data_IF_692086111282
#
_entry.id   IF_692086111282
#
_cell.length_a   1.000
_cell.length_b   1.000
_cell.length_c   1.000
_cell.angle_alpha   90.00
_cell.angle_beta   90.00
_cell.angle_gamma   90.00
#
_symmetry.space_group_name_H-M   'P 1'
#
loop_
_entity.id
_entity.type
_entity.pdbx_description
1 polymer ?
#
# COMPACT_ATOMS: atom_id res chain seq x y z
N UNK A 1 -34.21 -34.04 -30.88
CA UNK A 1 -32.99 -34.71 -30.03
C UNK A 1 -31.91 -34.21 -31.34
N UNK A 2 -31.17 -33.78 -30.97
CA UNK A 2 -29.61 -33.31 -31.29
C UNK A 2 -28.64 -33.09 -29.99
N UNK A 3 -27.98 -34.04 -29.81
CA UNK A 3 -27.09 -33.86 -28.64
C UNK A 3 -25.60 -33.54 -29.86
N UNK A 4 -24.75 -32.15 -28.98
CA UNK A 4 -24.03 -31.34 -29.09
C UNK A 4 -23.02 -31.80 -28.48
N UNK A 5 -21.51 -31.79 -29.45
CA UNK A 5 -20.52 -32.69 -28.25
C UNK A 5 -19.52 -31.16 -27.78
N UNK A 6 -20.11 -31.02 -26.78
CA UNK A 6 -18.81 -30.28 -25.95
C UNK A 6 -17.63 -30.78 -25.73
N UNK A 7 -16.72 -30.93 -26.63
CA UNK A 7 -15.47 -31.21 -26.75
C UNK A 7 -13.93 -30.06 -27.07
N UNK A 8 -14.39 -29.31 -25.99
CA UNK A 8 -13.65 -28.16 -26.38
C UNK A 8 -12.14 -28.34 -25.87
N UNK A 9 -10.83 -28.60 -26.73
CA UNK A 9 -9.85 -29.28 -25.97
C UNK A 9 -9.11 -27.73 -25.74
N UNK A 10 -9.04 -27.39 -24.61
CA UNK A 10 -7.74 -26.74 -23.95
C UNK A 10 -6.26 -26.91 -24.71
N UNK A 11 -6.82 -27.07 -26.07
CA UNK A 11 -4.85 -26.16 -26.46
C UNK A 11 -4.55 -24.89 -25.65
N UNK A 12 -3.39 -24.94 -25.02
CA UNK A 12 -2.45 -24.20 -24.49
C UNK A 12 -2.07 -23.47 -25.99
N UNK A 13 -1.75 -22.48 -26.04
CA UNK A 13 -1.03 -21.93 -26.78
C UNK A 13 0.26 -22.17 -26.59
N UNK A 14 0.91 -22.91 -28.20
CA UNK A 14 2.45 -22.94 -28.14
C UNK A 14 3.20 -21.62 -27.74
N UNK A 15 3.34 -20.92 -26.80
CA UNK A 15 4.12 -19.84 -27.09
C UNK A 15 5.37 -19.75 -27.19
N UNK A 16 6.42 -19.74 -28.46
CA UNK A 16 7.74 -19.54 -28.11
C UNK A 16 7.58 -18.09 -27.50
N UNK A 17 7.78 -18.29 -26.13
CA UNK A 17 7.76 -17.40 -24.95
C UNK A 17 9.53 -17.41 -25.39
N UNK A 18 9.44 -16.19 -25.74
CA UNK A 18 10.92 -15.10 -25.61
C UNK A 18 11.38 -15.00 -24.18
N UNK A 19 11.58 -15.69 -23.44
CA UNK A 19 12.33 -15.72 -21.94
C UNK A 19 13.65 -14.81 -21.96
N UNK A 20 13.75 -13.79 -21.34
CA UNK A 20 15.23 -13.20 -21.03
C UNK A 20 15.80 -14.08 -20.05
N UNK A 21 17.11 -14.17 -20.13
CA UNK A 21 18.33 -14.54 -18.97
C UNK A 21 18.16 -13.52 -18.59
N UNK A 22 18.48 -13.59 -17.05
CA UNK A 22 19.09 -12.72 -15.65
C UNK A 22 20.06 -12.35 -16.56
N UNK A 23 20.61 -10.99 -16.36
CA UNK A 23 22.30 -10.80 -16.72
C UNK A 23 23.05 -11.28 -15.55
N UNK A 24 23.26 -10.94 -14.66
CA UNK A 24 23.18 -11.00 -13.24
C UNK A 24 23.49 -12.76 -12.13
N UNK A 25 22.31 -13.34 -12.56
CA UNK A 25 21.85 -14.53 -12.38
C UNK A 25 21.54 -15.53 -12.68
N UNK A 26 21.94 -15.72 -13.86
CA UNK A 26 22.08 -16.94 -14.89
C UNK A 26 23.20 -17.77 -15.13
N UNK A 27 23.46 -18.69 -14.08
CA UNK A 27 24.56 -18.97 -13.71
C UNK A 27 25.02 -20.23 -14.83
N UNK A 28 26.00 -20.52 -15.73
CA UNK A 28 26.34 -21.39 -16.75
C UNK A 28 26.05 -22.79 -15.93
N UNK A 29 26.95 -23.11 -14.82
CA UNK A 29 27.19 -23.93 -13.75
C UNK A 29 25.89 -24.09 -12.32
N UNK A 30 24.68 -23.57 -12.57
CA UNK A 30 23.68 -23.64 -12.03
C UNK A 30 23.20 -24.87 -12.25
N UNK A 31 22.88 -25.75 -11.30
CA UNK A 31 21.23 -26.65 -11.24
C UNK A 31 19.76 -26.54 -11.50
N UNK A 32 19.81 -25.59 -10.95
CA UNK A 32 18.03 -24.79 -11.02
C UNK A 32 17.63 -23.75 -11.84
N UNK A 33 16.27 -24.05 -13.07
CA UNK A 33 16.49 -22.81 -13.60
C UNK A 33 15.23 -22.23 -13.29
N UNK A 34 14.81 -21.36 -12.49
CA UNK A 34 13.63 -20.64 -12.40
C UNK A 34 12.81 -19.56 -13.38
N UNK A 35 11.82 -19.65 -13.62
CA UNK A 35 11.00 -18.38 -14.02
C UNK A 35 10.05 -17.80 -12.97
N UNK A 36 10.51 -16.55 -13.50
CA UNK A 36 9.88 -15.27 -12.60
C UNK A 36 9.36 -14.07 -13.66
N UNK A 37 8.01 -14.06 -13.63
CA UNK A 37 7.62 -13.28 -15.07
C UNK A 37 7.90 -13.86 -16.32
N UNK A 38 8.75 -13.13 -16.75
CA UNK A 38 9.52 -13.73 -18.33
C UNK A 38 10.60 -13.74 -17.80
N UNK A 39 11.75 -13.87 -16.82
CA UNK A 39 12.82 -13.71 -16.41
C UNK A 39 13.63 -14.89 -16.23
N UNK A 40 14.38 -15.74 -17.00
CA UNK A 40 15.27 -17.03 -16.41
C UNK A 40 15.89 -16.82 -15.61
N UNK A 41 16.29 -17.54 -13.91
CA UNK A 41 17.34 -17.61 -13.54
C UNK A 41 18.15 -18.98 -13.30
N UNK A 42 19.23 -18.47 -13.57
CA UNK A 42 19.44 -19.93 -13.20
C UNK A 42 20.79 -20.37 -12.03
N UNK A 43 20.57 -20.59 -11.06
CA UNK A 43 20.88 -20.84 -10.00
C UNK A 43 21.55 -21.98 -9.26
N UNK A 44 22.35 -21.59 -7.93
CA UNK A 44 22.82 -23.20 -7.39
C UNK A 44 22.15 -23.71 -6.01
N UNK A 45 20.97 -24.00 -5.62
CA UNK A 45 19.82 -24.03 -4.63
C UNK A 45 20.61 -24.41 -3.38
N UNK A 46 21.41 -25.11 -3.42
CA UNK A 46 22.63 -25.68 -2.40
C UNK A 46 23.41 -24.07 -1.82
N UNK A 47 22.94 -23.11 -2.34
CA UNK A 47 23.73 -22.13 -1.81
C UNK A 47 22.51 -21.23 -0.76
N UNK A 48 21.17 -21.37 -1.30
CA UNK A 48 20.16 -20.66 -0.85
C UNK A 48 19.47 -21.19 0.71
N UNK A 49 19.45 -23.53 0.83
CA UNK A 49 18.95 -24.04 1.12
C UNK A 49 19.94 -24.69 2.14
N UNK A 50 21.10 -24.55 1.81
CA UNK A 50 22.57 -24.93 2.17
C UNK A 50 22.36 -26.50 2.03
N UNK A 51 22.21 -27.24 3.48
CA UNK A 51 22.54 -29.10 3.32
C UNK A 51 21.50 -29.34 3.27
N UNK A 52 20.28 -28.69 3.18
CA UNK A 52 18.32 -29.93 2.76
C UNK A 52 18.29 -28.72 1.47
N UNK A 53 18.75 -28.94 0.51
CA UNK A 53 18.52 -27.85 -0.90
C UNK A 53 18.07 -29.30 -1.21
N UNK A 54 17.66 -30.33 -1.13
CA UNK A 54 16.92 -31.45 -1.81
C UNK A 54 15.42 -31.24 -1.49
N UNK A 55 15.19 -31.57 -0.10
CA UNK A 55 13.80 -31.23 1.02
C UNK A 55 13.57 -29.78 0.13
N UNK A 56 13.61 -28.92 0.13
CA UNK A 56 13.50 -27.53 0.28
C UNK A 56 13.39 -27.57 -1.61
N UNK A 57 13.98 -28.14 -2.41
CA UNK A 57 13.50 -27.63 -3.64
C UNK A 57 12.31 -28.52 -3.94
N UNK A 58 12.31 -29.70 -3.47
CA UNK A 58 11.57 -30.71 -3.75
C UNK A 58 9.98 -30.37 -2.93
N UNK A 59 9.50 -29.08 -2.02
CA UNK A 59 8.73 -28.23 -1.33
C UNK A 59 8.47 -27.36 -2.31
N UNK A 60 9.71 -26.72 -2.71
CA UNK A 60 9.20 -25.66 -3.61
C UNK A 60 8.47 -26.09 -4.98
N UNK A 61 8.92 -27.28 -5.82
CA UNK A 61 8.70 -27.80 -6.77
C UNK A 61 6.84 -27.99 -6.27
N UNK A 62 6.72 -28.60 -5.50
CA UNK A 62 5.42 -29.04 -4.54
C UNK A 62 4.43 -27.64 -4.50
N UNK A 63 4.97 -26.90 -4.15
CA UNK A 63 4.49 -25.31 -4.18
C UNK A 63 3.80 -24.95 -5.63
N UNK A 64 4.48 -24.85 -6.78
CA UNK A 64 4.47 -24.62 -7.95
C UNK A 64 4.32 -25.44 -8.86
N UNK A 65 3.40 -26.88 -8.56
CA UNK A 65 3.26 -27.84 -9.59
C UNK A 65 1.66 -27.39 -9.13
N UNK A 66 1.00 -26.84 -10.21
CA UNK A 66 -0.60 -26.59 -10.58
C UNK A 66 -0.68 -27.62 -12.10
N UNK A 67 -0.66 -28.68 -12.05
CA UNK A 67 -0.67 -29.73 -13.25
C UNK A 67 -0.33 -31.02 -12.54
N UNK A 68 -1.02 -32.11 -13.60
CA UNK A 68 -1.21 -32.92 -13.43
C UNK A 68 0.21 -34.09 -13.17
N UNK A 69 0.27 -35.00 -11.84
CA UNK A 69 1.07 -35.86 -12.22
C UNK A 69 1.19 -36.68 -12.51
N UNK A 70 1.81 -37.48 -13.69
CA UNK A 70 2.57 -38.67 -14.07
C UNK A 70 3.30 -38.27 -15.13
N UNK A 71 4.20 -38.23 -15.99
CA UNK A 71 5.32 -38.42 -17.36
C UNK A 71 6.19 -37.31 -17.42
N UNK A 72 5.84 -36.22 -16.74
CA UNK A 72 6.37 -35.08 -17.39
C UNK A 72 7.87 -34.86 -16.77
N UNK A 73 8.68 -34.63 -17.74
CA UNK A 73 10.34 -34.72 -17.19
C UNK A 73 10.59 -34.12 -15.81
N UNK A 74 11.52 -33.73 -14.79
CA UNK A 74 11.55 -32.79 -13.86
C UNK A 74 11.82 -31.56 -13.97
N UNK A 75 10.62 -30.64 -13.75
CA UNK A 75 10.86 -29.21 -13.64
C UNK A 75 12.15 -28.75 -12.96
N UNK A 76 12.55 -27.31 -13.75
CA UNK A 76 13.71 -26.85 -13.09
C UNK A 76 15.20 -27.26 -13.19
N UNK A 77 15.50 -28.14 -14.47
CA UNK A 77 16.43 -28.59 -15.12
C UNK A 77 17.00 -27.94 -15.97
N UNK A 78 15.95 -27.73 -16.67
CA UNK A 78 16.35 -26.50 -18.39
C UNK A 78 15.50 -25.52 -18.36
N UNK A 79 16.09 -24.78 -19.14
CA UNK A 79 14.92 -23.46 -19.80
C UNK A 79 13.81 -23.66 -20.04
N UNK A 80 14.04 -24.79 -20.85
CA UNK A 80 12.63 -25.50 -22.00
C UNK A 80 11.27 -25.77 -21.20
N UNK A 81 11.95 -26.18 -19.09
CA UNK A 81 10.63 -26.85 -18.50
C UNK A 81 11.45 -26.02 -17.14
N UNK A 82 11.27 -24.45 -16.84
CA UNK A 82 11.56 -24.17 -15.72
C UNK A 82 10.53 -24.14 -14.19
N UNK A 83 11.00 -23.75 -13.28
CA UNK A 83 10.61 -23.72 -11.62
C UNK A 83 10.05 -21.90 -12.15
N UNK A 84 8.47 -22.40 -12.42
CA UNK A 84 7.59 -20.74 -12.46
C UNK A 84 7.26 -20.80 -11.07
N UNK A 85 7.92 -19.24 -11.13
CA UNK A 85 7.46 -18.17 -9.97
C UNK A 85 6.08 -17.55 -10.20
N UNK A 86 5.15 -17.47 -9.69
CA UNK A 86 4.10 -16.55 -10.27
C UNK A 86 3.70 -15.37 -9.49
N UNK A 87 4.32 -15.81 -7.73
CA UNK A 87 3.91 -14.68 -6.91
C UNK A 87 4.56 -13.26 -6.65
N UNK A 88 6.19 -13.25 -7.42
CA UNK A 88 6.84 -12.56 -6.74
C UNK A 88 7.50 -11.44 -8.55
N UNK A 89 8.04 -10.72 -8.60
CA UNK A 89 8.56 -9.56 -9.79
C UNK A 89 10.08 -10.07 -10.28
N UNK A 90 10.54 -10.09 -10.99
CA UNK A 90 12.05 -10.54 -11.03
C UNK A 90 12.47 -9.66 -10.94
N UNK A 91 12.63 -8.42 -10.52
CA UNK A 91 13.09 -7.56 -9.50
C UNK A 91 12.96 -8.19 -7.93
N UNK A 92 11.80 -8.69 -7.76
CA UNK A 92 12.01 -8.90 -6.29
C UNK A 92 13.26 -10.32 -5.95
N UNK A 93 12.83 -11.46 -6.88
CA UNK A 93 13.46 -12.06 -7.00
C UNK A 93 15.18 -12.00 -6.63
N UNK A 94 15.54 -11.10 -8.20
CA UNK A 94 16.62 -10.74 -8.20
C UNK A 94 17.49 -10.26 -6.60
N UNK A 95 16.93 -9.35 -5.53
CA UNK A 95 16.84 -8.49 -4.69
C UNK A 95 17.26 -9.65 -3.52
N UNK A 96 16.58 -10.91 -3.58
CA UNK A 96 16.74 -11.92 -2.53
C UNK A 96 17.93 -12.50 -3.05
N UNK A 97 18.24 -12.69 -4.29
CA UNK A 97 19.08 -13.36 -4.68
C UNK A 97 20.44 -12.90 -4.14
N UNK A 98 20.59 -11.69 -4.54
CA UNK A 98 21.47 -10.48 -4.15
C UNK A 98 22.45 -11.63 -2.95
N UNK A 99 21.19 -11.60 -1.57
CA UNK A 99 21.52 -11.71 -0.48
C UNK A 99 22.73 -12.61 -0.14
N UNK A 100 22.84 -13.84 -1.25
CA UNK A 100 23.14 -15.06 -1.15
C UNK A 100 24.63 -15.16 -1.88
N UNK A 101 24.59 -13.93 -3.57
CA UNK A 101 25.53 -14.37 -4.24
C UNK A 101 26.27 -13.15 -4.56
N UNK A 102 26.00 -12.04 -3.56
CA UNK A 102 27.01 -10.92 -3.79
C UNK A 102 28.01 -11.42 -3.57
N UNK A 103 28.73 -10.76 -3.33
CA UNK A 103 30.22 -10.93 -3.16
C UNK A 103 30.84 -9.68 -1.81
N UNK A 104 31.50 -10.27 -1.09
CA UNK A 104 32.10 -9.69 0.16
C UNK A 104 32.75 -8.38 0.25
N UNK A 105 33.41 -8.46 -1.26
CA UNK A 105 33.66 -7.04 -1.37
C UNK A 105 33.01 -5.94 -2.74
N UNK A 106 31.38 -6.44 -2.92
CA UNK A 106 30.75 -5.63 -3.44
C UNK A 106 30.01 -4.49 -2.60
N UNK A 107 30.50 -3.14 -3.05
CA UNK A 107 29.79 -2.04 -2.54
C UNK A 107 28.80 -2.22 -1.92
N UNK A 108 27.74 -2.15 -2.45
CA UNK A 108 26.05 -2.26 -2.54
C UNK A 108 26.00 -3.52 -1.25
N UNK A 109 27.05 -4.75 -1.28
CA UNK A 109 26.44 -5.61 -0.54
C UNK A 109 26.94 -5.20 0.69
N UNK A 110 28.47 -4.68 0.90
CA UNK A 110 28.73 -4.04 2.36
C UNK A 110 27.88 -3.19 2.96
N UNK A 111 27.71 -2.17 2.14
CA UNK A 111 26.23 -1.14 2.72
C UNK A 111 25.20 -1.89 2.97
N UNK A 112 24.40 -3.08 2.67
CA UNK A 112 23.23 -3.95 3.19
C UNK A 112 23.92 -4.40 4.52
N UNK A 113 25.06 -5.44 4.30
CA UNK A 113 25.45 -6.04 5.53
C UNK A 113 25.66 -5.33 6.39
N UNK A 114 26.51 -3.88 6.68
CA UNK A 114 26.62 -2.84 7.89
C UNK A 114 25.44 -2.02 8.30
N UNK A 115 24.00 -2.35 7.56
CA UNK A 115 22.96 -1.25 7.84
C UNK A 115 23.22 -0.12 7.14
N UNK A 116 23.63 0.01 5.61
CA UNK A 116 24.00 1.53 5.43
C UNK A 116 22.89 1.75 4.49
N UNK A 117 22.95 2.99 3.90
CA UNK A 117 21.40 3.34 2.74
C UNK A 117 22.09 2.57 1.27
N UNK A 118 21.70 1.66 0.94
CA UNK A 118 22.06 1.51 -0.49
C UNK A 118 21.31 2.19 -1.51
N UNK A 119 21.90 3.40 -2.10
CA UNK A 119 21.50 4.22 -3.13
C UNK A 119 20.39 5.60 -1.93
N UNK A 120 19.20 5.19 -1.60
CA UNK A 120 18.19 5.65 -1.20
C UNK A 120 17.49 4.98 -0.16
N UNK A 121 17.17 5.52 1.39
CA UNK A 121 16.47 5.02 2.06
C UNK A 121 15.10 4.21 1.67
N UNK A 122 14.72 4.47 0.47
CA UNK A 122 13.53 3.79 0.01
C UNK A 122 13.80 2.60 -0.89
N UNK A 123 15.18 2.85 -1.55
CA UNK A 123 15.60 1.45 -2.07
C UNK A 123 15.83 0.30 -1.30
N UNK A 124 16.73 0.79 -0.31
CA UNK A 124 17.01 0.08 0.75
C UNK A 124 15.90 -0.57 1.62
N UNK A 125 15.00 0.14 1.78
CA UNK A 125 13.89 -0.55 2.41
C UNK A 125 12.79 -1.07 1.18
N UNK A 126 12.85 -1.27 0.47
CA UNK A 126 12.18 -1.99 -0.59
C UNK A 126 12.71 -3.36 -1.10
N UNK A 127 14.70 -3.28 -0.62
CA UNK A 127 15.31 -4.66 -0.97
C UNK A 127 14.90 -5.49 0.33
N UNK A 128 14.83 -4.75 1.74
CA UNK A 128 14.48 -5.39 2.45
C UNK A 128 13.14 -6.04 2.80
N UNK A 129 12.16 -5.42 2.27
CA UNK A 129 10.73 -5.70 2.06
C UNK A 129 10.65 -7.43 1.13
N UNK A 130 11.15 -6.64 0.19
CA UNK A 130 11.17 -8.10 -1.12
C UNK A 130 11.69 -8.90 -0.85
N UNK A 131 13.21 -9.17 0.33
CA UNK A 131 13.73 -10.07 0.99
C UNK A 131 13.19 -11.05 1.80
N UNK A 132 12.57 -10.37 2.90
CA UNK A 132 11.22 -11.15 3.71
C UNK A 132 10.07 -11.18 3.14
N UNK A 133 9.81 -11.01 2.17
CA UNK A 133 8.32 -11.74 1.28
C UNK A 133 9.09 -12.68 0.71
N UNK A 134 9.95 -12.82 0.09
CA UNK A 134 10.60 -14.05 -0.73
C UNK A 134 11.02 -15.09 0.17
N UNK A 135 12.11 -14.85 0.89
CA UNK A 135 12.40 -15.86 2.26
C UNK A 135 11.22 -16.31 2.93
N UNK A 136 10.02 -15.59 3.05
CA UNK A 136 9.23 -16.83 3.69
C UNK A 136 8.60 -17.34 3.16
N UNK A 137 8.18 -16.88 1.45
CA UNK A 137 7.79 -18.28 0.59
C UNK A 137 8.36 -19.44 0.79
N UNK A 138 9.99 -19.06 0.16
CA UNK A 138 11.33 -20.13 0.22
C UNK A 138 11.29 -20.71 1.27
N UNK A 139 10.66 -20.50 2.24
CA UNK A 139 11.16 -21.25 3.80
C UNK A 139 12.23 -20.82 4.58
N UNK A 140 13.03 -19.67 4.01
CA UNK A 140 14.40 -19.56 4.54
C UNK A 140 14.26 -18.24 5.70
N UNK A 141 14.07 -19.09 7.04
CA UNK A 141 13.36 -18.42 8.36
C UNK A 141 14.64 -16.99 8.90
N UNK A 142 15.78 -17.52 8.71
CA UNK A 142 16.38 -16.79 8.95
C UNK A 142 17.12 -15.26 8.13
N UNK A 143 16.71 -15.44 6.74
CA UNK A 143 16.82 -14.45 5.91
C UNK A 143 15.15 -13.51 6.56
N UNK A 144 14.56 -14.30 6.12
CA UNK A 144 13.41 -13.09 6.48
C UNK A 144 13.46 -12.73 7.89
N UNK A 145 13.88 -12.87 9.06
CA UNK A 145 13.69 -12.75 10.48
C UNK A 145 15.29 -11.46 10.38
N UNK A 146 16.19 -11.43 9.39
CA UNK A 146 17.60 -10.18 9.15
C UNK A 146 16.97 -9.38 8.37
N UNK A 147 16.13 -9.48 7.25
CA UNK A 147 15.42 -8.24 6.84
C UNK A 147 14.29 -7.98 7.81
N UNK A 148 13.31 -8.41 8.19
CA UNK A 148 12.64 -7.40 8.74
C UNK A 148 12.93 -7.05 9.97
N UNK A 149 14.42 -7.39 10.86
CA UNK A 149 14.69 -6.31 11.67
C UNK A 149 15.75 -5.73 11.09
N UNK A 150 16.39 -5.38 9.69
CA UNK A 150 16.59 -4.09 9.29
C UNK A 150 15.91 -3.51 8.55
N UNK A 151 13.92 -3.55 8.29
CA UNK A 151 13.17 -3.08 7.67
C UNK A 151 12.50 -2.11 9.01
N UNK A 152 12.11 -3.04 10.16
CA UNK A 152 11.42 -2.00 10.90
C UNK A 152 12.20 -0.83 11.67
N UNK A 153 13.27 -0.30 11.93
CA UNK A 153 13.64 0.56 12.37
C UNK A 153 13.62 1.87 11.13
N UNK A 154 13.49 1.44 9.90
CA UNK A 154 13.04 2.09 9.02
C UNK A 154 11.87 2.47 8.78
N UNK A 155 11.02 1.62 8.98
CA UNK A 155 9.61 1.58 8.56
C UNK A 155 9.07 2.54 10.22
N UNK A 156 9.62 2.42 11.30
CA UNK A 156 8.89 3.33 12.44
C UNK A 156 9.96 4.60 12.81
N UNK A 157 10.57 5.24 11.51
CA UNK A 157 11.80 6.37 11.98
C UNK A 157 10.51 7.16 11.40
N UNK A 158 10.91 8.57 12.01
CA UNK A 158 10.35 9.74 11.87
C UNK A 158 10.06 10.61 10.47
N UNK A 159 11.27 9.81 9.78
CA UNK A 159 11.12 9.78 8.31
C UNK A 159 10.59 9.00 7.25
N UNK A 160 9.66 8.32 7.85
CA UNK A 160 8.64 7.13 6.62
C UNK A 160 8.21 8.18 5.98
N UNK A 161 7.99 9.24 5.51
CA UNK A 161 7.95 10.17 4.42
C UNK A 161 8.78 9.73 3.54
N UNK A 162 10.01 9.22 3.40
CA UNK A 162 11.02 8.58 2.38
C UNK A 162 10.05 7.53 1.82
N UNK A 163 9.17 7.03 2.36
CA UNK A 163 8.50 5.61 1.80
C UNK A 163 7.54 5.83 1.04
N UNK A 164 7.30 7.37 0.99
CA UNK A 164 6.01 8.10 0.02
C UNK A 164 6.37 7.70 -1.19
N UNK A 165 7.50 7.55 -1.83
CA UNK A 165 8.10 7.11 -3.19
C UNK A 165 7.97 5.68 -3.28
N UNK A 166 7.34 5.23 -2.93
CA UNK A 166 7.08 3.42 -3.24
C UNK A 166 6.07 3.59 -4.17
N UNK A 167 6.30 2.55 -5.42
CA UNK A 167 4.86 2.18 -5.92
C UNK A 167 3.95 1.38 -5.47
N UNK A 168 2.43 1.40 -5.98
CA UNK A 168 1.58 1.24 -5.08
C UNK A 168 1.06 -0.50 -4.61
N UNK A 169 1.97 -0.58 -6.06
CA UNK A 169 1.87 -2.86 -5.82
C UNK A 169 2.81 -3.06 -4.62
N UNK A 170 3.72 -2.14 -4.46
CA UNK A 170 4.73 -2.98 -3.23
C UNK A 170 4.12 -2.50 -1.70
N UNK A 171 3.45 -1.51 -1.61
CA UNK A 171 2.30 -1.27 -0.58
C UNK A 171 1.79 -2.40 0.13
N UNK A 172 0.97 -2.77 -1.33
CA UNK A 172 -0.54 -3.90 -1.39
C UNK A 172 0.78 -5.38 -0.87
N UNK A 173 1.64 -5.20 -1.64
CA UNK A 173 2.43 -6.59 -1.31
C UNK A 173 3.22 -6.80 0.55
N UNK A 174 3.33 -5.68 0.83
CA UNK A 174 3.60 -5.21 2.16
C UNK A 174 2.36 -5.61 2.78
N UNK A 175 1.63 -4.93 2.89
CA UNK A 175 0.09 -5.10 3.67
C UNK A 175 -0.17 -6.52 3.56
N UNK A 176 0.01 -7.18 2.63
CA UNK A 176 -0.60 -8.96 2.52
C UNK A 176 0.24 -9.50 3.45
N UNK A 177 1.75 -9.57 2.99
CA UNK A 177 3.03 -10.21 3.94
C UNK A 177 2.69 -9.88 5.40
N UNK A 178 2.45 -8.11 5.92
CA UNK A 178 2.37 -8.36 7.09
C UNK A 178 1.06 -9.23 7.67
N UNK A 179 0.28 -8.97 7.25
CA UNK A 179 -0.92 -9.66 7.60
C UNK A 179 -0.83 -11.70 7.69
N UNK A 180 -0.19 -12.24 6.46
CA UNK A 180 0.24 -13.11 6.10
C UNK A 180 0.96 -13.83 7.66
N UNK A 181 1.94 -12.89 7.87
CA UNK A 181 2.77 -13.42 9.38
C UNK A 181 2.24 -12.43 10.61
N UNK A 182 0.81 -12.16 10.45
CA UNK A 182 0.01 -11.67 11.63
C UNK A 182 1.16 -10.63 12.50
N UNK A 183 1.66 -9.59 12.06
CA UNK A 183 2.02 -8.74 12.67
C UNK A 183 1.96 -7.13 12.13
N UNK A 184 1.42 -7.10 12.88
CA UNK A 184 -0.28 -5.71 12.87
C UNK A 184 1.00 -4.82 13.42
N UNK A 185 2.23 -4.52 13.99
CA UNK A 185 3.07 -3.30 13.80
C UNK A 185 3.92 -3.03 12.63
N UNK A 186 3.94 -4.44 11.75
CA UNK A 186 4.43 -3.62 10.31
C UNK A 186 3.14 -3.63 9.07
N UNK A 187 1.94 -3.99 9.59
CA UNK A 187 0.78 -3.70 8.86
C UNK A 187 0.74 -2.26 8.95
N UNK A 188 0.57 -1.62 10.30
CA UNK A 188 0.88 0.07 10.52
C UNK A 188 1.16 0.70 10.13
N UNK A 189 3.04 0.46 10.33
CA UNK A 189 3.97 1.13 9.45
C UNK A 189 3.99 0.98 7.71
N UNK A 190 3.40 -0.02 7.62
CA UNK A 190 3.22 0.20 5.52
C UNK A 190 2.24 0.62 5.41
N UNK A 191 0.65 0.76 6.58
CA UNK A 191 -0.33 1.27 6.29
C UNK A 191 -0.34 3.08 6.13
N UNK A 192 0.62 3.41 7.03
CA UNK A 192 0.67 4.71 7.37
C UNK A 192 1.59 5.31 6.29
N UNK A 193 2.71 4.50 5.73
CA UNK A 193 3.50 5.12 4.43
C UNK A 193 2.73 5.54 3.39
N UNK A 194 1.21 4.24 3.51
CA UNK A 194 0.26 4.09 2.35
C UNK A 194 -0.35 5.32 2.94
N UNK A 195 -0.75 5.78 4.19
CA UNK A 195 -1.74 7.04 3.87
C UNK A 195 -0.69 8.64 3.79
N UNK A 196 0.33 8.12 3.81
CA UNK A 196 1.19 9.17 3.67
C UNK A 196 1.53 9.69 2.23
N UNK A 197 1.60 8.55 1.18
CA UNK A 197 2.00 8.63 -0.01
C UNK A 197 0.17 8.80 -0.32
N UNK A 198 -0.88 8.73 -0.20
CA UNK A 198 -1.95 9.00 -0.98
C UNK A 198 -2.21 10.26 -0.77
N UNK A 199 -1.89 10.64 0.19
CA UNK A 199 -1.63 12.29 1.04
C UNK A 199 -0.92 12.98 -0.26
N UNK A 200 0.43 12.47 -0.05
CA UNK A 200 1.26 13.39 -1.07
C UNK A 200 0.56 13.88 -2.00
N UNK A 201 -0.08 13.32 -3.18
CA UNK A 201 -0.85 13.77 -4.38
C UNK A 201 -1.45 14.70 -3.60
N UNK A 202 -2.31 14.63 -3.00
CA UNK A 202 -2.88 15.65 -2.67
C UNK A 202 -1.91 17.46 -2.88
N UNK A 203 -0.87 17.44 -1.94
CA UNK A 203 -0.20 18.40 -1.91
C UNK A 203 0.24 18.68 -3.00
N UNK A 204 0.40 17.67 -3.83
CA UNK A 204 1.25 18.16 -5.18
C UNK A 204 0.78 18.82 -6.25
N UNK A 205 -0.53 19.51 -6.12
CA UNK A 205 -0.84 20.48 -6.61
C UNK A 205 -0.15 21.62 -7.87
N UNK A 206 0.14 21.67 -8.89
CA UNK A 206 0.58 22.56 -9.69
C UNK A 206 -0.29 23.63 -9.19
N UNK A 207 0.84 24.83 -8.50
CA UNK A 207 0.16 26.06 -8.45
C UNK A 207 0.38 26.88 -9.44
N UNK A 208 0.30 26.58 -10.70
CA UNK A 208 0.23 27.66 -11.81
C UNK A 208 -1.01 26.67 -12.49
N UNK A 209 -1.90 27.07 -13.16
CA UNK A 209 -2.55 26.19 -14.76
C UNK A 209 -1.99 26.84 -15.75
N UNK A 210 -0.79 27.11 -15.76
CA UNK A 210 -0.12 27.65 -16.92
C UNK A 210 1.60 26.87 -17.03
N UNK A 211 1.46 25.29 -16.91
CA UNK A 211 2.33 25.00 -18.12
C UNK A 211 2.09 23.43 -18.54
N UNK A 212 1.92 23.28 -19.89
CA UNK A 212 1.43 22.23 -20.61
C UNK A 212 2.73 20.91 -20.63
N UNK A 213 3.87 21.16 -19.94
CA UNK A 213 4.76 20.63 -20.73
C UNK A 213 5.75 19.99 -18.91
N UNK A 214 4.96 18.44 -18.54
CA UNK A 214 5.67 17.51 -18.03
C UNK A 214 5.17 17.00 -16.08
N UNK A 215 3.69 17.38 -16.00
CA UNK A 215 3.63 16.93 -14.33
C UNK A 215 2.64 15.50 -14.68
N UNK A 216 2.49 14.86 -15.60
CA UNK A 216 2.35 13.92 -15.97
C UNK A 216 2.31 12.97 -14.99
N UNK A 217 2.92 12.67 -14.20
CA UNK A 217 3.37 11.29 -13.31
C UNK A 217 2.19 11.04 -12.12
N UNK A 218 1.96 12.25 -11.30
CA UNK A 218 1.11 12.06 -10.06
C UNK A 218 -0.22 11.51 -10.52
N UNK A 219 -0.97 12.02 -11.07
CA UNK A 219 -2.57 11.85 -11.97
C UNK A 219 -2.53 9.87 -12.58
N UNK A 220 -1.59 9.57 -12.80
CA UNK A 220 -1.44 8.04 -13.25
C UNK A 220 -1.37 7.19 -12.65
N UNK A 221 -0.52 7.88 -11.09
CA UNK A 221 -0.94 6.99 -9.85
C UNK A 221 -2.40 6.76 -9.40
N UNK A 222 -3.25 7.58 -9.58
CA UNK A 222 -4.65 7.60 -8.64
C UNK A 222 -5.55 6.26 -9.39
N UNK A 223 -5.19 6.03 -10.50
CA UNK A 223 -5.60 4.68 -11.17
C UNK A 223 -5.73 3.67 -10.66
N UNK A 224 -4.08 2.97 -10.75
CA UNK A 224 -3.84 1.89 -9.35
C UNK A 224 -4.60 1.78 -8.27
N UNK A 225 -5.05 3.13 -7.68
CA UNK A 225 -5.17 2.89 -6.40
C UNK A 225 -6.83 2.42 -6.14
N UNK A 226 -7.45 2.89 -7.25
CA UNK A 226 -8.76 3.39 -7.55
C UNK A 226 -9.34 1.83 -8.16
N UNK A 227 -8.45 1.44 -8.96
CA UNK A 227 -9.10 0.08 -9.79
C UNK A 227 -8.68 -1.10 -9.04
N UNK A 228 -7.61 -0.77 -7.41
CA UNK A 228 -7.48 -2.11 -7.00
C UNK A 228 -9.11 -2.66 -5.82
N UNK A 229 -9.14 -4.13 -6.17
CA UNK A 229 -9.83 -4.58 -5.56
C UNK A 229 -9.87 -5.31 -3.96
N UNK A 230 -8.33 -5.27 -4.13
CA UNK A 230 -8.45 -5.61 -2.82
C UNK A 230 -7.72 -4.26 -1.47
N UNK A 231 -8.19 -3.67 -2.28
CA UNK A 231 -7.99 -1.78 -1.46
C UNK A 231 -9.16 -1.55 -1.44
N UNK A 232 -10.43 -1.64 -2.50
CA UNK A 232 -11.41 -1.56 -1.82
C UNK A 232 -12.35 -2.54 -1.06
N UNK A 233 -12.05 -3.63 -0.82
CA UNK A 233 -12.03 -4.94 -0.16
C UNK A 233 -11.99 -5.04 1.42
N UNK A 234 -10.32 -5.14 1.46
CA UNK A 234 -9.11 -5.17 2.50
C UNK A 234 -8.84 -3.84 3.20
N UNK A 235 -8.93 -2.75 2.66
CA UNK A 235 -8.46 -1.58 3.14
C UNK A 235 -9.83 -0.26 2.72
N UNK A 236 -10.68 -0.39 3.04
CA UNK A 236 -11.43 0.77 3.01
C UNK A 236 -10.99 1.95 3.44
N UNK A 237 -10.12 2.48 4.37
CA UNK A 237 -10.13 3.48 4.70
C UNK A 237 -9.39 4.10 3.50
N UNK A 238 -7.99 2.93 3.10
CA UNK A 238 -7.19 3.80 2.37
C UNK A 238 -7.72 4.37 0.83
N UNK A 239 -8.97 3.26 0.64
CA UNK A 239 -9.86 3.30 -0.54
C UNK A 239 -10.75 4.91 -0.83
N UNK A 240 -11.10 4.71 0.64
CA UNK A 240 -11.87 6.29 0.85
C UNK A 240 -10.78 7.04 1.06
N UNK A 241 -9.77 6.97 1.04
CA UNK A 241 -8.90 8.13 1.55
C UNK A 241 -8.59 8.43 -0.19
N UNK A 242 -8.07 7.43 -0.75
CA UNK A 242 -8.39 7.57 -2.38
C UNK A 242 -8.87 8.51 -3.00
N UNK A 243 -10.37 7.72 -2.82
CA UNK A 243 -11.50 8.55 -3.58
C UNK A 243 -11.89 9.85 -3.16
N UNK A 244 -11.24 10.39 -1.57
CA UNK A 244 -11.13 11.33 -1.11
C UNK A 244 -9.91 12.41 -2.10
N UNK A 245 -9.17 12.02 -2.47
CA UNK A 245 -7.94 12.82 -3.42
C UNK A 245 -8.43 12.75 -4.98
N UNK A 246 -8.96 11.98 -5.27
CA UNK A 246 -9.56 11.96 -6.72
C UNK A 246 -10.93 13.18 -6.89
N UNK A 247 -11.57 13.26 -5.50
CA UNK A 247 -12.40 14.23 -5.85
C UNK A 247 -12.11 15.64 -5.75
N UNK A 248 -11.09 15.59 -4.44
CA UNK A 248 -10.65 16.89 -4.41
C UNK A 248 -9.47 17.43 -6.02
N UNK A 249 -9.09 16.39 -6.74
CA UNK A 249 -8.03 16.82 -8.11
C UNK A 249 -9.39 17.08 -8.68
N UNK A 250 -10.86 16.83 -8.80
CA UNK A 250 -11.92 17.46 -9.77
C UNK A 250 -11.83 17.22 -10.94
N UNK A 251 -12.67 17.38 -12.13
CA UNK A 251 -13.73 16.58 -12.65
C UNK A 251 -12.72 17.13 -13.86
N UNK A 252 -12.07 18.11 -14.26
CA UNK A 252 -10.90 18.54 -14.99
C UNK A 252 -9.66 17.56 -15.15
N UNK A 253 -8.90 16.95 -13.99
CA UNK A 253 -8.20 16.17 -14.10
C UNK A 253 -7.99 14.76 -14.90
N UNK A 254 -6.92 14.69 -15.08
CA UNK A 254 -6.32 13.75 -16.12
C UNK A 254 -7.04 12.22 -15.61
N UNK A 255 -7.06 11.93 -14.63
CA UNK A 255 -7.63 11.14 -14.12
C UNK A 255 -9.27 10.80 -14.00
N UNK A 256 -10.16 11.87 -13.96
CA UNK A 256 -11.72 12.21 -14.15
C UNK A 256 -11.40 11.91 -15.82
N UNK A 257 -10.28 12.75 -16.91
CA UNK A 257 -11.08 12.56 -18.11
C UNK A 257 -10.54 11.64 -19.07
N UNK A 258 -8.78 10.53 -18.39
CA UNK A 258 -8.39 9.53 -19.25
C UNK A 258 -9.04 7.88 -18.45
N UNK A 259 -8.54 8.37 -17.29
CA UNK A 259 -8.51 6.88 -16.32
C UNK A 259 -9.98 6.35 -15.99
N UNK A 260 -10.99 6.99 -16.08
CA UNK A 260 -11.98 6.85 -15.04
C UNK A 260 -13.64 6.75 -16.61
N UNK A 261 -14.08 5.84 -16.35
CA UNK A 261 -15.15 5.18 -17.31
C UNK A 261 -16.75 6.54 -16.92
N UNK A 262 -17.23 6.35 -17.39
CA UNK A 262 -18.29 7.36 -17.56
C UNK A 262 -19.38 6.70 -16.73
N UNK A 263 -19.39 5.49 -15.89
CA UNK A 263 -19.89 4.91 -14.94
C UNK A 263 -19.14 5.34 -13.44
N UNK A 264 -17.99 5.44 -13.53
CA UNK A 264 -17.27 5.86 -12.28
C UNK A 264 -16.80 7.92 -12.01
N UNK A 265 -16.94 8.00 -12.96
CA UNK A 265 -17.71 9.43 -13.00
C UNK A 265 -18.60 9.88 -12.56
N UNK A 266 -19.91 9.44 -13.04
CA UNK A 266 -21.42 9.49 -12.38
C UNK A 266 -21.28 9.15 -10.59
N UNK A 267 -20.60 8.16 -10.52
CA UNK A 267 -20.38 8.03 -9.11
C UNK A 267 -19.87 8.72 -8.49
N UNK A 268 -18.95 9.12 -8.65
CA UNK A 268 -17.56 10.48 -8.10
C UNK A 268 -18.49 11.88 -7.85
N UNK A 269 -19.14 12.16 -9.37
CA UNK A 269 -20.37 13.33 -9.12
C UNK A 269 -21.35 13.39 -8.32
N UNK A 270 -21.75 12.53 -7.88
CA UNK A 270 -22.96 12.20 -6.62
C UNK A 270 -21.91 12.30 -5.96
N UNK A 271 -21.27 11.69 -5.43
CA UNK A 271 -20.53 11.52 -4.43
C UNK A 271 -19.73 12.94 -3.81
N UNK A 272 -20.01 13.71 -4.74
CA UNK A 272 -19.23 15.06 -4.84
C UNK A 272 -20.77 15.90 -3.86
N UNK A 273 -21.75 15.57 -4.60
CA UNK A 273 -22.82 16.19 -4.17
C UNK A 273 -23.26 15.87 -2.59
N UNK A 274 -23.27 14.90 -2.42
CA UNK A 274 -23.39 14.16 -1.46
C UNK A 274 -22.37 14.67 0.29
N UNK A 275 -21.45 14.94 -0.20
CA UNK A 275 -20.67 15.14 0.55
C UNK A 275 -19.95 16.78 0.74
N UNK A 276 -21.00 17.61 -0.12
CA UNK A 276 -21.25 19.02 0.56
C UNK A 276 -22.87 19.75 0.72
N UNK A 277 -22.96 19.96 2.00
CA UNK A 277 -21.95 19.76 2.68
C UNK A 277 -21.83 18.25 3.54
N UNK A 278 -20.72 18.54 4.32
CA UNK A 278 -19.80 17.21 4.73
C UNK A 278 -21.46 16.56 5.73
N UNK A 279 -21.50 15.18 5.30
CA UNK A 279 -22.84 14.53 6.38
C UNK A 279 -22.40 14.30 7.35
N UNK A 280 -23.48 14.31 7.87
CA UNK A 280 -23.40 14.04 10.12
C UNK A 280 -22.99 12.56 10.28
N UNK A 281 -23.30 11.75 9.41
CA UNK A 281 -23.20 10.29 9.82
C UNK A 281 -21.38 10.11 9.19
N UNK A 282 -20.28 10.97 9.20
CA UNK A 282 -19.15 10.46 8.99
C UNK A 282 -18.77 11.47 10.68
N UNK A 283 -18.97 11.92 11.06
CA UNK A 283 -19.15 11.66 12.17
C UNK A 283 -17.02 13.13 12.47
N UNK A 284 -17.23 14.00 11.98
CA UNK A 284 -15.63 14.85 12.51
C UNK A 284 -16.16 15.62 13.69
N UNK A 285 -17.04 15.44 14.51
CA UNK A 285 -16.92 16.87 15.34
C UNK A 285 -15.75 16.48 16.34
N UNK A 286 -15.36 15.46 16.54
CA UNK A 286 -14.22 15.18 17.72
C UNK A 286 -12.96 16.02 17.01
N UNK A 287 -12.50 16.73 15.01
CA UNK A 287 -11.97 17.71 15.16
C UNK A 287 -11.95 19.18 15.71
N UNK A 288 -13.04 19.47 16.11
CA UNK A 288 -13.76 21.08 16.58
C UNK A 288 -13.27 20.53 18.16
N UNK A 289 -13.44 19.67 18.94
CA UNK A 289 -13.87 19.26 20.18
C UNK A 289 -13.18 17.91 20.53
N UNK A 290 -11.46 17.90 20.50
CA UNK A 290 -10.87 16.84 20.69
C UNK A 290 -11.31 15.84 22.59
N UNK A 291 -12.31 16.25 23.11
CA UNK A 291 -12.65 15.74 24.20
C UNK A 291 -13.64 14.80 23.51
N UNK A 292 -14.19 14.56 22.56
CA UNK A 292 -14.85 13.74 21.95
C UNK A 292 -14.40 12.47 21.08
N UNK A 293 -12.83 12.87 21.04
CA UNK A 293 -12.07 11.51 19.91
C UNK A 293 -11.74 10.45 21.33
N UNK A 294 -12.07 10.69 22.65
CA UNK A 294 -11.46 9.99 23.65
C UNK A 294 -12.64 10.67 24.31
N UNK A 295 -12.83 9.00 24.93
CA UNK A 295 -13.66 9.70 26.43
C UNK A 295 -12.52 9.29 27.74
N UNK A 296 -11.52 10.71 27.30
CA UNK A 296 -10.26 11.17 28.04
C UNK A 296 -10.73 11.00 29.69
N UNK A 297 -11.92 11.31 29.96
CA UNK A 297 -12.01 11.61 31.16
C UNK A 297 -11.63 10.35 32.28
N UNK A 298 -11.90 9.24 31.50
CA UNK A 298 -11.50 7.90 32.37
C UNK A 298 -9.63 7.27 32.31
N UNK A 299 -9.52 7.62 30.93
CA UNK A 299 -8.18 6.96 30.78
C UNK A 299 -7.10 8.05 30.98
N UNK A 300 -7.16 9.43 30.41
CA UNK A 300 -6.10 10.37 30.75
C UNK A 300 -5.67 11.05 32.28
N UNK A 301 -7.26 10.54 32.69
CA UNK A 301 -7.35 11.27 34.24
C UNK A 301 -6.27 10.56 35.42
N UNK A 302 -5.74 9.53 34.49
CA UNK A 302 -4.72 8.85 35.72
C UNK A 302 -3.52 9.66 35.39
N UNK A 303 -3.41 10.48 34.39
CA UNK A 303 -2.11 11.42 34.43
C UNK A 303 -2.15 12.59 34.62
N UNK A 304 -1.20 13.77 34.67
CA UNK A 304 -1.16 14.99 35.18
C UNK A 304 -1.75 16.15 34.29
N UNK A 305 -2.19 17.23 34.88
CA UNK A 305 -2.85 18.06 34.71
C UNK A 305 -2.11 18.84 33.24
N UNK A 306 -0.96 18.52 33.09
CA UNK A 306 0.25 18.71 32.58
C UNK A 306 -0.05 18.51 31.22
N UNK A 307 -0.24 17.13 31.17
CA UNK A 307 -0.24 16.07 30.32
C UNK A 307 -1.85 16.35 29.52
N UNK A 308 -2.28 17.10 29.78
CA UNK A 308 -3.67 17.43 29.18
C UNK A 308 -3.54 18.65 28.71
N UNK A 309 -2.93 19.74 29.18
CA UNK A 309 -2.81 20.93 28.76
C UNK A 309 -1.57 21.11 27.27
N UNK A 310 -0.77 19.71 27.33
CA UNK A 310 -0.07 19.38 26.41
C UNK A 310 -0.65 18.64 25.27
N UNK A 311 -1.51 18.21 25.64
CA UNK A 311 -2.33 17.55 24.66
C UNK A 311 -3.13 18.58 23.90
N UNK A 312 -3.54 19.63 24.96
CA UNK A 312 -4.68 20.06 24.10
C UNK A 312 -3.75 21.55 23.00
N UNK A 313 -2.80 22.18 23.30
CA UNK A 313 -1.71 22.40 22.73
C UNK A 313 -1.32 21.92 21.71
N UNK A 314 -0.48 20.55 21.54
CA UNK A 314 -0.44 19.81 20.48
C UNK A 314 -1.48 19.62 19.94
N UNK A 315 -2.87 19.39 19.82
CA UNK A 315 -4.08 19.51 19.03
C UNK A 315 -4.18 20.40 18.46
N UNK A 316 -4.40 21.35 19.13
CA UNK A 316 -4.58 22.72 18.67
C UNK A 316 -3.05 23.39 17.53
N UNK A 317 -2.45 23.12 17.87
CA UNK A 317 -1.28 23.41 16.68
C UNK A 317 -1.17 22.50 15.75
N UNK A 318 -1.32 20.80 15.89
CA UNK A 318 -0.89 20.22 14.58
C UNK A 318 -2.62 19.90 13.90
N UNK A 319 -3.67 19.77 14.50
CA UNK A 319 -4.65 19.59 14.14
C UNK A 319 -5.50 21.11 13.58
N UNK A 320 -6.10 21.60 14.62
CA UNK A 320 -7.29 23.09 14.47
C UNK A 320 -6.34 24.03 13.59
N UNK A 321 -5.09 24.07 13.94
CA UNK A 321 -4.63 25.63 12.64
C UNK A 321 -4.62 25.94 11.78
N UNK A 322 -4.82 24.55 10.70
CA UNK A 322 -4.96 24.67 9.35
C UNK A 322 -6.17 23.84 8.75
N UNK A 323 -7.10 23.93 9.15
CA UNK A 323 -8.09 23.99 8.22
C UNK A 323 -8.75 24.98 8.11
N UNK A 324 -8.50 25.24 6.38
CA UNK A 324 -8.40 26.82 5.52
C UNK A 324 -10.46 26.83 5.30
N UNK A 325 -11.04 25.73 5.81
CA UNK A 325 -12.43 26.13 5.64
C UNK A 325 -12.64 25.25 6.43
N UNK A 326 -14.32 25.54 7.48
CA UNK A 326 -15.19 24.31 8.45
C UNK A 326 -15.63 23.15 7.63
N UNK A 327 -15.56 22.13 8.50
CA UNK A 327 -16.13 21.23 8.07
C UNK A 327 -17.88 20.92 7.56
N UNK A 328 -18.72 22.32 8.26
CA UNK A 328 -19.94 22.71 7.98
C UNK A 328 -19.95 23.37 7.16
N UNK A 329 -19.09 23.79 6.00
CA UNK A 329 -19.20 25.22 4.97
C UNK A 329 -20.60 24.05 4.01
N UNK A 330 -20.80 24.69 3.52
CA UNK A 330 -21.83 24.42 1.90
C UNK A 330 -21.01 24.65 1.17
N UNK A 331 -20.26 25.21 0.70
CA UNK A 331 -19.28 25.59 -0.28
C UNK A 331 -19.10 24.33 -0.90
N UNK A 332 -18.61 24.22 -2.10
CA UNK A 332 -18.44 23.23 -3.19
C UNK A 332 -17.21 22.91 -2.63
N UNK A 333 -16.65 21.03 -2.66
CA UNK A 333 -15.79 20.60 -2.64
C UNK A 333 -14.87 21.29 -0.86
N UNK A 334 -15.76 22.31 -0.02
CA UNK A 334 -15.34 22.03 0.94
C UNK A 334 -14.68 20.85 2.09
N UNK A 335 -16.16 20.00 2.07
CA UNK A 335 -15.86 19.04 3.01
C UNK A 335 -14.95 18.13 2.35
N UNK A 336 -14.62 18.02 1.54
CA UNK A 336 -13.92 17.22 0.74
C UNK A 336 -12.18 17.57 0.58
N UNK A 337 -11.96 18.84 1.08
CA UNK A 337 -10.61 19.88 1.21
C UNK A 337 -10.28 19.68 2.90
N UNK A 338 -11.52 19.64 3.45
CA UNK A 338 -11.45 19.23 5.21
C UNK A 338 -11.19 17.85 5.11
N UNK A 339 -11.41 16.79 4.83
CA UNK A 339 -11.04 15.44 4.86
C UNK A 339 -9.79 14.89 4.18
N UNK A 340 -9.45 15.62 3.09
CA UNK A 340 -8.48 15.32 2.43
C UNK A 340 -7.02 15.91 3.72
N UNK A 341 -7.43 17.21 4.33
CA UNK A 341 -6.30 17.78 5.28
C UNK A 341 -6.10 17.16 6.09
N UNK A 342 -7.71 16.41 7.02
CA UNK A 342 -7.32 15.49 7.92
C UNK A 342 -6.28 14.80 8.27
N UNK A 343 -5.79 14.02 6.67
CA UNK A 343 -4.92 13.29 7.05
C UNK A 343 -3.26 13.71 7.16
N UNK A 344 -3.21 14.81 5.95
CA UNK A 344 -2.45 15.44 6.18
C UNK A 344 -1.78 16.19 7.60
N UNK A 345 -2.54 16.36 8.91
CA UNK A 345 -2.83 16.94 9.72
C UNK A 345 -2.57 15.74 10.84
N UNK A 346 -2.85 14.76 10.59
CA UNK A 346 -2.31 13.18 10.77
C UNK A 346 -1.21 13.45 11.34
N UNK A 347 -0.79 13.05 9.87
CA UNK A 347 1.11 13.21 9.76
C UNK A 347 1.60 14.35 10.43
N UNK A 348 1.16 15.69 10.29
CA UNK A 348 1.99 16.48 11.43
C UNK A 348 2.18 16.08 12.18
N UNK A 349 0.62 15.58 13.19
CA UNK A 349 0.53 15.38 14.39
C UNK A 349 1.35 14.47 14.94
N UNK A 350 1.79 13.32 14.12
CA UNK A 350 2.72 12.30 14.54
C UNK A 350 3.73 12.53 14.73
N UNK A 351 4.70 13.52 13.49
CA UNK A 351 6.16 14.56 13.64
C UNK A 351 6.69 15.44 14.81
N UNK A 352 4.95 16.31 14.91
CA UNK A 352 5.49 16.62 16.24
C UNK A 352 5.71 15.93 17.20
N UNK A 353 4.95 15.08 17.69
CA UNK A 353 4.58 14.22 18.60
C UNK A 353 6.25 13.27 18.98
N UNK A 354 6.52 12.90 17.66
CA UNK A 354 8.09 12.64 17.62
C UNK A 354 9.11 13.32 17.83
N UNK A 355 9.04 14.61 17.45
CA UNK A 355 10.02 15.70 17.72
C UNK A 355 10.06 16.44 19.22
N UNK A 356 8.75 16.04 19.75
CA UNK A 356 8.67 16.56 21.78
C UNK A 356 9.43 15.00 22.26
N UNK A 357 9.33 14.20 21.50
CA UNK A 357 9.78 12.57 22.11
C UNK A 357 11.74 12.84 21.85
N UNK A 358 12.26 13.11 21.32
CA UNK A 358 13.44 13.43 21.19
C UNK A 358 14.52 14.61 22.23
N UNK A 359 13.05 15.79 22.45
CA UNK A 359 14.21 16.68 23.31
C UNK A 359 14.47 17.54 22.73
N UNK A 360 14.39 17.61 21.49
CA UNK A 360 14.77 18.52 20.19
C UNK A 360 14.48 20.50 20.27
N UNK A 361 13.29 20.11 21.24
CA UNK A 361 12.12 21.48 20.90
C UNK A 361 13.26 21.93 22.52
N UNK A 362 13.86 22.92 22.58
CA UNK A 362 14.37 24.10 23.63
C UNK A 362 13.41 24.34 24.38
N UNK A 363 11.83 24.73 24.09
CA UNK A 363 11.03 25.20 24.73
C UNK A 363 9.52 24.15 24.74
N UNK A 364 9.61 23.15 24.96
CA UNK A 364 8.07 22.39 24.58
C UNK A 364 8.94 21.40 25.59
N UNK A 365 7.98 21.89 26.81
CA UNK A 365 7.73 21.23 27.98
C UNK A 365 7.83 19.43 27.85
N UNK A 366 8.29 18.47 28.61
CA UNK A 366 8.50 17.05 28.72
C UNK A 366 6.83 16.82 29.44
N UNK A 367 5.93 17.26 28.84
CA UNK A 367 4.46 17.31 29.41
C UNK A 367 3.60 16.15 29.43
N UNK A 368 3.45 15.95 28.03
CA UNK A 368 2.92 14.55 27.33
C UNK A 368 3.73 13.48 27.80
N UNK A 369 3.42 12.55 28.44
CA UNK A 369 3.80 11.08 28.28
C UNK A 369 3.83 10.02 26.89
N UNK A 370 4.48 8.90 27.28
CA UNK A 370 4.52 8.51 25.79
C UNK A 370 3.88 7.42 25.84
N UNK A 371 2.77 6.89 27.13
CA UNK A 371 1.63 6.33 26.94
C UNK A 371 0.03 7.34 26.56
N UNK A 372 0.37 8.05 26.68
CA UNK A 372 -0.77 9.25 26.21
C UNK A 372 -0.30 9.72 24.76
N UNK A 373 0.68 10.11 24.48
CA UNK A 373 1.06 9.80 23.04
C UNK A 373 0.51 9.03 21.86
N UNK A 374 1.18 7.41 22.41
CA UNK A 374 0.81 6.21 22.03
C UNK A 374 -0.81 6.14 21.53
N UNK A 375 -1.41 6.31 22.27
CA UNK A 375 -3.20 6.18 22.67
C UNK A 375 -3.43 7.15 21.87
N UNK A 376 -3.21 8.76 22.18
CA UNK A 376 -4.26 9.42 21.04
C UNK A 376 -4.22 9.76 19.61
N UNK A 377 -2.69 8.61 19.16
CA UNK A 377 -2.41 8.35 18.22
C UNK A 377 -2.92 7.04 17.80
N UNK A 378 -3.44 6.44 18.79
CA UNK A 378 -3.74 4.92 18.13
C UNK A 378 -5.42 5.41 18.04
N UNK A 379 -5.84 6.16 18.72
CA UNK A 379 -7.38 6.73 18.75
C UNK A 379 -7.92 7.60 17.73
N UNK A 380 -6.64 8.67 17.01
CA UNK A 380 -6.73 9.42 15.96
C UNK A 380 -7.21 8.60 15.06
N UNK A 381 -6.26 7.81 14.50
CA UNK A 381 -6.21 6.61 13.41
C UNK A 381 -7.13 6.01 13.43
N UNK A 382 -7.75 5.32 14.22
CA UNK A 382 -9.16 4.66 14.20
C UNK A 382 -9.91 5.74 13.88
N UNK A 383 -10.31 6.84 14.40
CA UNK A 383 -11.39 7.65 13.76
C UNK A 383 -11.35 7.97 12.65
N UNK A 384 -9.98 8.78 11.70
CA UNK A 384 -9.76 8.95 10.58
C UNK A 384 -9.82 7.63 9.83
N UNK A 385 -9.24 6.51 10.11
CA UNK A 385 -10.24 5.39 9.79
C UNK A 385 -11.61 4.66 9.15
N UNK A 386 -11.96 5.36 10.43
CA UNK A 386 -13.39 5.46 10.25
C UNK A 386 -14.31 6.32 9.63
N UNK A 387 -13.91 7.55 9.35
CA UNK A 387 -14.14 8.37 8.74
C UNK A 387 -14.10 7.90 7.03
N UNK A 388 -12.51 7.49 6.70
CA UNK A 388 -12.35 7.38 5.52
C UNK A 388 -13.26 5.83 5.26
N UNK A 389 -13.25 4.92 5.83
CA UNK A 389 -14.26 3.48 5.55
C UNK A 389 -15.54 3.88 5.04
N UNK A 390 -16.46 5.05 5.61
CA UNK A 390 -17.73 5.38 5.46
C UNK A 390 -17.81 5.78 4.36
N UNK A 391 -16.73 6.61 4.05
CA UNK A 391 -16.38 7.16 2.31
C UNK A 391 -16.51 6.50 1.28
N UNK A 392 -15.64 5.37 1.92
CA UNK A 392 -16.02 4.12 0.69
C UNK A 392 -17.46 3.19 0.79
N UNK A 393 -17.83 3.30 2.20
CA UNK A 393 -19.15 2.41 2.10
C UNK A 393 -20.36 3.57 0.85
N UNK A 394 -19.96 4.73 1.01
CA UNK A 394 -20.66 5.84 -0.01
C UNK A 394 -20.39 6.12 -0.93
N UNK A 395 -19.26 5.52 -1.50
CA UNK A 395 -18.81 4.98 -2.75
C UNK A 395 -19.57 3.87 -3.52
N UNK A 396 -19.34 3.07 -2.78
CA UNK A 396 -20.18 1.42 -3.07
C UNK A 396 -21.56 1.45 -3.19
N UNK A 397 -22.20 2.53 -1.97
CA UNK A 397 -23.67 2.11 -2.19
C UNK A 397 -23.84 3.38 -3.19
N UNK A 398 -23.73 3.95 -3.80
CA UNK A 398 -23.93 5.21 -5.03
C UNK A 398 -23.70 4.33 -6.15
N UNK A 399 -22.64 3.52 -6.35
CA UNK A 399 -22.25 2.29 -7.93
C UNK A 399 -23.30 1.74 -7.62
N UNK A 400 -23.45 0.78 -6.65
CA UNK A 400 -24.31 -0.31 -6.52
C UNK A 400 -26.18 0.19 -6.77
N UNK A 401 -26.07 1.51 -6.40
CA UNK A 401 -27.93 1.88 -6.98
C UNK A 401 -27.77 2.90 -7.91
N UNK A 402 -26.45 3.08 -8.77
CA UNK A 402 -26.61 3.81 -10.05
C UNK A 402 -26.52 2.43 -11.38
N UNK A 403 -26.12 1.30 -10.75
CA UNK A 403 -26.21 0.65 -11.80
C UNK A 403 -27.90 -0.32 -12.15
N UNK A 404 -28.40 0.05 -11.15
CA UNK A 404 -30.04 -0.54 -10.73
C UNK A 404 -31.10 -0.07 -11.82
N UNK A 405 -30.43 1.20 -12.21
CA UNK A 405 -31.62 2.07 -12.84
C UNK A 405 -31.39 1.80 -14.81
N UNK A 406 -29.84 1.43 -15.04
CA UNK A 406 -30.08 1.10 -16.60
C UNK A 406 -30.46 0.16 -17.29
N UNK A 407 -30.91 -1.12 -16.26
CA UNK A 407 -31.22 -2.75 -16.49
C UNK A 407 -32.44 -2.38 -16.79
N UNK A 408 -33.65 -1.66 -16.26
CA UNK A 408 -34.97 -1.40 -16.39
C UNK A 408 -35.24 -0.94 -17.55
N UNK A 409 -34.37 -0.35 -18.53
CA UNK A 409 -35.14 0.27 -19.32
C UNK A 409 -34.97 -0.12 -20.99
N UNK A 410 -34.70 -1.62 -20.72
CA UNK A 410 -34.25 -2.67 -22.13
C UNK A 410 -35.82 -3.31 -22.60
N UNK A 411 -36.78 -3.81 -21.81
CA UNK A 411 -37.62 -4.63 -22.41
C UNK A 411 -39.00 -4.43 -22.89
N UNK A 412 -39.49 -3.43 -22.99
CA UNK A 412 -40.78 -2.81 -23.60
C UNK A 412 -40.40 -2.64 -24.79
N UNK A 413 -40.70 -3.03 -25.49
CA UNK A 413 -40.55 -3.04 -27.32
C UNK A 413 -41.42 -4.21 -27.65
N UNK A 414 -42.45 -4.48 -28.18
CA UNK A 414 -42.88 -5.63 -29.42
C UNK A 414 -43.43 -6.65 -28.94
N UNK A 415 -45.09 -6.03 -28.49
CA UNK A 415 -45.81 -6.37 -29.19
C UNK A 415 -47.24 -5.18 -29.66
N UNK A 416 -46.97 -4.85 -30.52
CA UNK A 416 -48.18 -4.46 -31.77
C UNK A 416 -48.07 -4.61 -32.89
#
# INVERSE_FOLDING_TARGET
>A
MAETNLNNKNEIPSIENEYTHDTSFYFPDGSAVILVEKVLFKIHPSRLFGQDSEASLESLLAKCSIGDNNSAPPKGLSADNPIVLFEFDASQFRNFLYLFYAKPLDPKFRQILNGETVGSLVETAAFYMDVAIVSHHMNIEEAEKWALSRLKPMLDGPDCSYFANWHFPRYFKGLRYAKLIDNDTLADSIQRALNLRIVGLFSERPKSLHLESGTSSCHNMLDPLYRNPWLRTEQRAAFGQAVCVILHAGHESSTWTKHLTRGERATLFTMQAYLTPLPKYLSCSWVKNPSELLDLSDEIDGCSQKCRDAFNELWTTAIKSGFSKPFDSSLPLAGIDALCTLALKEAAFVETAAKRKQGTSPNALKAMCNKCIARVLETLRHEIGLVFSKVADLHDQIERDGYVTDTSFGSESGSG
#
